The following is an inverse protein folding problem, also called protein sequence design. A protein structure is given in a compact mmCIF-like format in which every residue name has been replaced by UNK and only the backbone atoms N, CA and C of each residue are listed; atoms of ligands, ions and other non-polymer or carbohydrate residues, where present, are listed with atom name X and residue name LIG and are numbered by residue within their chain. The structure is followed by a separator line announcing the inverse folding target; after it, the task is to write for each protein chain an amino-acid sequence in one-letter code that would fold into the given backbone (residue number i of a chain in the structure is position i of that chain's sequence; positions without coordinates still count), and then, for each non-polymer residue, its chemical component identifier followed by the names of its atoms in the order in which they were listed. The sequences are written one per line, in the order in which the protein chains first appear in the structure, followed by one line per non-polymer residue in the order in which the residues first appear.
data_IF_406026638066
#
_entry.id   IF_406026638066
#
_cell.length_a   1.000
_cell.length_b   1.000
_cell.length_c   1.000
_cell.angle_alpha   90.00
_cell.angle_beta   90.00
_cell.angle_gamma   90.00
#
_symmetry.space_group_name_H-M   'P 1'
#
loop_
_entity.id
_entity.type
_entity.pdbx_description
1 polymer ?
#
# COMPACT_ATOMS: atom_id res chain seq x y z
N UNK A 1 -31.07 -8.66 -38.41
CA UNK A 1 -30.39 -8.17 -36.86
C UNK A 1 -31.28 -7.91 -35.54
N UNK A 2 -32.07 -7.49 -35.17
CA UNK A 2 -32.90 -7.17 -34.03
C UNK A 2 -32.66 -8.72 -33.43
N UNK A 3 -33.34 -9.36 -34.21
CA UNK A 3 -33.74 -10.96 -34.03
C UNK A 3 -32.31 -11.54 -33.63
N UNK A 4 -30.68 -11.24 -34.18
CA UNK A 4 -29.78 -11.85 -33.66
C UNK A 4 -29.52 -11.30 -32.32
N UNK A 5 -29.39 -9.83 -32.22
CA UNK A 5 -29.27 -9.09 -30.77
C UNK A 5 -29.86 -9.72 -29.91
N UNK A 6 -31.26 -9.85 -29.95
CA UNK A 6 -31.81 -10.59 -28.74
C UNK A 6 -31.64 -12.14 -28.47
N UNK A 7 -30.87 -12.78 -29.53
CA UNK A 7 -30.32 -14.49 -29.67
C UNK A 7 -29.39 -14.03 -28.26
N UNK A 8 -28.23 -13.46 -29.10
CA UNK A 8 -27.19 -12.86 -28.12
C UNK A 8 -27.33 -12.70 -26.56
N UNK A 9 -28.92 -11.81 -26.64
CA UNK A 9 -29.32 -11.27 -25.04
C UNK A 9 -29.55 -12.79 -24.14
N UNK A 10 -30.39 -13.71 -24.84
CA UNK A 10 -31.00 -14.83 -24.24
C UNK A 10 -29.96 -15.93 -23.75
N UNK A 11 -29.01 -16.41 -25.22
CA UNK A 11 -27.37 -16.66 -24.28
C UNK A 11 -27.03 -16.29 -23.18
N UNK A 12 -26.67 -14.96 -23.35
CA UNK A 12 -26.02 -14.16 -21.65
C UNK A 12 -26.74 -14.44 -20.81
N UNK A 13 -28.29 -14.42 -20.70
CA UNK A 13 -29.31 -14.79 -19.71
C UNK A 13 -28.93 -16.21 -19.52
N UNK A 14 -28.97 -16.81 -20.06
CA UNK A 14 -29.19 -18.71 -19.53
C UNK A 14 -28.09 -18.64 -19.17
N UNK A 15 -26.77 -18.22 -19.71
CA UNK A 15 -25.33 -18.64 -19.48
C UNK A 15 -25.49 -17.96 -18.02
N UNK A 16 -25.30 -16.99 -17.54
CA UNK A 16 -25.74 -16.67 -16.29
C UNK A 16 -26.57 -16.99 -14.88
N UNK A 17 -27.68 -17.75 -15.84
CA UNK A 17 -28.27 -18.23 -14.75
C UNK A 17 -28.19 -19.80 -13.57
N UNK A 18 -27.48 -20.18 -14.13
CA UNK A 18 -27.09 -21.46 -13.59
C UNK A 18 -25.50 -22.03 -14.51
N UNK A 19 -24.58 -22.56 -13.74
CA UNK A 19 -23.19 -22.79 -14.11
C UNK A 19 -23.68 -24.18 -15.17
N UNK A 20 -24.30 -25.36 -14.47
CA UNK A 20 -24.39 -26.09 -15.73
C UNK A 20 -25.23 -25.74 -16.67
N UNK A 21 -26.13 -24.72 -16.98
CA UNK A 21 -26.48 -24.57 -18.23
C UNK A 21 -25.64 -23.50 -18.83
N UNK A 22 -24.33 -23.13 -18.49
CA UNK A 22 -22.98 -22.39 -19.39
C UNK A 22 -22.99 -23.68 -19.75
N UNK A 23 -22.39 -24.32 -18.78
CA UNK A 23 -21.54 -25.18 -19.25
C UNK A 23 -22.14 -26.29 -21.11
N UNK A 24 -23.48 -26.53 -20.40
CA UNK A 24 -24.19 -27.34 -21.29
C UNK A 24 -24.31 -26.61 -22.63
N UNK A 25 -24.42 -25.32 -22.64
CA UNK A 25 -24.23 -24.17 -23.65
C UNK A 25 -23.30 -24.24 -24.72
N UNK A 26 -22.06 -24.14 -23.50
CA UNK A 26 -20.63 -24.32 -24.20
C UNK A 26 -20.21 -25.74 -24.73
N UNK A 27 -20.73 -26.84 -23.98
CA UNK A 27 -20.36 -28.15 -24.62
C UNK A 27 -20.54 -28.63 -25.13
N UNK A 28 -22.53 -29.05 -24.74
CA UNK A 28 -23.66 -29.68 -26.04
C UNK A 28 -23.86 -28.88 -27.17
N UNK A 29 -24.11 -27.78 -26.92
CA UNK A 29 -24.73 -26.94 -28.08
C UNK A 29 -23.92 -25.77 -28.89
N UNK A 30 -22.43 -25.72 -28.52
CA UNK A 30 -21.72 -25.06 -29.37
C UNK A 30 -21.55 -23.85 -29.24
N UNK A 31 -22.01 -22.76 -28.39
CA UNK A 31 -22.82 -21.92 -28.27
C UNK A 31 -21.45 -20.81 -28.35
N UNK A 32 -20.33 -21.50 -27.78
CA UNK A 32 -18.82 -20.39 -28.32
C UNK A 32 -18.25 -20.63 -29.69
N UNK A 33 -18.82 -21.27 -30.30
CA UNK A 33 -18.08 -21.26 -31.60
C UNK A 33 -19.98 -20.32 -32.29
N UNK A 34 -20.59 -20.54 -31.89
CA UNK A 34 -22.29 -20.00 -32.78
C UNK A 34 -22.47 -18.69 -32.49
N UNK A 35 -21.89 -17.83 -31.24
CA UNK A 35 -21.72 -16.66 -30.97
C UNK A 35 -20.59 -15.88 -31.80
N UNK A 36 -19.20 -16.73 -31.55
CA UNK A 36 -18.16 -16.26 -32.22
C UNK A 36 -17.95 -16.06 -33.33
N UNK A 37 -19.14 -16.82 -34.36
CA UNK A 37 -19.16 -17.12 -35.54
C UNK A 37 -20.20 -16.01 -36.13
N UNK A 38 -21.35 -15.90 -35.31
CA UNK A 38 -22.32 -14.82 -35.58
C UNK A 38 -21.69 -13.33 -35.33
N UNK A 39 -20.83 -13.02 -34.09
CA UNK A 39 -20.46 -11.55 -33.73
C UNK A 39 -19.41 -11.63 -35.42
N UNK A 40 -18.58 -12.38 -35.55
CA UNK A 40 -17.45 -12.69 -36.86
C UNK A 40 -18.35 -11.49 -38.29
N UNK A 41 -19.40 -12.38 -38.23
CA UNK A 41 -20.07 -12.13 -39.98
C UNK A 41 -21.27 -10.43 -39.88
N UNK A 42 -21.03 -10.53 -38.62
CA UNK A 42 -21.97 -9.31 -38.16
C UNK A 42 -21.33 -8.38 -37.95
N UNK A 43 -20.49 -8.12 -37.30
CA UNK A 43 -20.08 -6.49 -36.42
C UNK A 43 -19.34 -5.98 -37.40
N UNK A 44 -19.24 -6.70 -38.74
CA UNK A 44 -18.20 -5.51 -39.52
C UNK A 44 -19.30 -4.53 -40.35
N UNK A 45 -20.84 -4.55 -40.49
CA UNK A 45 -21.84 -3.92 -40.92
C UNK A 45 -21.75 -2.35 -39.99
N UNK A 46 -22.11 -1.36 -40.02
CA UNK A 46 -22.08 0.15 -39.57
C UNK A 46 -23.17 0.31 -39.32
N UNK A 47 -23.62 0.32 -37.92
CA UNK A 47 -24.56 0.46 -37.36
C UNK A 47 -25.03 -0.90 -36.34
N UNK A 48 -24.37 -1.43 -36.17
CA UNK A 48 -24.67 -2.92 -35.46
C UNK A 48 -24.38 -3.22 -34.28
N UNK A 49 -24.61 -1.83 -33.36
CA UNK A 49 -24.16 -1.23 -31.85
C UNK A 49 -24.18 -2.35 -31.21
N UNK A 50 -25.90 -2.96 -31.35
CA UNK A 50 -26.90 -3.76 -30.47
C UNK A 50 -26.12 -4.81 -30.26
N UNK A 51 -25.48 -5.31 -31.73
CA UNK A 51 -25.16 -6.66 -32.14
C UNK A 51 -23.81 -7.24 -31.72
N UNK A 52 -22.55 -5.65 -30.99
CA UNK A 52 -21.56 -5.93 -30.79
C UNK A 52 -21.82 -6.05 -29.26
N UNK A 53 -22.59 -5.10 -28.56
CA UNK A 53 -22.99 -5.10 -26.89
C UNK A 53 -23.10 -6.64 -26.53
N UNK A 54 -24.47 -6.97 -27.01
CA UNK A 54 -25.02 -8.45 -26.86
C UNK A 54 -24.19 -9.52 -27.40
N UNK A 55 -23.38 -9.39 -28.11
CA UNK A 55 -22.23 -10.14 -28.45
C UNK A 55 -21.15 -10.67 -27.35
N UNK A 56 -20.73 -9.44 -27.25
CA UNK A 56 -19.31 -9.54 -26.40
C UNK A 56 -20.42 -9.88 -24.46
N UNK A 57 -21.65 -9.69 -24.57
CA UNK A 57 -22.61 -9.78 -23.13
C UNK A 57 -22.52 -11.15 -23.42
N UNK A 58 -22.47 -11.65 -24.39
CA UNK A 58 -22.99 -13.47 -24.63
C UNK A 58 -21.43 -13.93 -24.07
N UNK A 59 -20.46 -13.84 -24.92
CA UNK A 59 -19.19 -13.99 -24.61
C UNK A 59 -18.56 -13.94 -23.41
N UNK A 60 -18.84 -12.91 -22.82
CA UNK A 60 -18.70 -12.72 -21.19
C UNK A 60 -19.49 -13.64 -20.27
N UNK A 61 -20.66 -13.39 -20.69
CA UNK A 61 -21.39 -14.96 -19.46
C UNK A 61 -21.20 -16.61 -20.04
N UNK A 62 -20.61 -16.99 -21.16
CA UNK A 62 -20.47 -17.93 -21.94
C UNK A 62 -18.92 -17.95 -20.55
N UNK A 63 -18.06 -16.99 -20.46
CA UNK A 63 -16.32 -17.31 -20.27
C UNK A 63 -16.88 -17.18 -18.20
N UNK A 64 -17.33 -16.57 -17.75
CA UNK A 64 -17.59 -16.19 -16.69
C UNK A 64 -17.44 -17.54 -15.49
N UNK A 65 -16.67 -17.48 -14.74
CA UNK A 65 -16.03 -18.73 -13.99
C UNK A 65 -15.88 -20.18 -14.60
N UNK A 66 -16.04 -20.32 -15.85
CA UNK A 66 -16.49 -21.69 -16.88
C UNK A 66 -15.12 -21.74 -17.45
N UNK A 67 -13.80 -22.39 -17.21
CA UNK A 67 -12.39 -22.26 -17.89
C UNK A 67 -12.68 -23.63 -18.86
N UNK A 68 -13.35 -24.75 -18.95
CA UNK A 68 -14.16 -25.29 -20.30
C UNK A 68 -14.06 -24.35 -21.51
N UNK A 69 -15.31 -23.17 -21.71
CA UNK A 69 -15.71 -22.11 -21.81
C UNK A 69 -14.87 -20.81 -22.22
N UNK A 70 -14.04 -20.73 -21.56
CA UNK A 70 -12.44 -19.89 -21.63
C UNK A 70 -11.89 -20.39 -22.87
N UNK A 71 -11.31 -21.70 -22.70
CA UNK A 71 -10.38 -22.03 -23.63
C UNK A 71 -11.16 -22.38 -24.75
N UNK A 72 -12.15 -22.85 -25.15
CA UNK A 72 -12.84 -22.93 -26.32
C UNK A 72 -13.10 -21.50 -26.94
N UNK A 73 -13.73 -20.59 -26.52
CA UNK A 73 -13.51 -19.08 -26.49
C UNK A 73 -12.54 -18.57 -27.53
N UNK A 74 -11.11 -18.60 -26.70
CA UNK A 74 -9.73 -18.57 -27.26
C UNK A 74 -9.94 -19.20 -28.73
N UNK A 75 -10.18 -20.37 -28.63
CA UNK A 75 -9.76 -21.50 -29.57
C UNK A 75 -10.26 -20.52 -30.95
N UNK A 76 -11.65 -20.11 -30.50
CA UNK A 76 -12.47 -19.76 -31.72
C UNK A 76 -12.37 -18.41 -32.00
N UNK A 77 -11.39 -17.45 -31.62
CA UNK A 77 -11.12 -16.24 -31.20
C UNK A 77 -11.77 -14.88 -31.12
N UNK A 78 -12.27 -15.06 -29.98
CA UNK A 78 -13.46 -14.31 -29.48
C UNK A 78 -12.77 -13.29 -28.70
N UNK A 79 -11.46 -13.64 -28.53
CA UNK A 79 -10.44 -12.31 -27.89
C UNK A 79 -10.17 -11.27 -29.29
N UNK A 80 -10.18 -11.28 -30.23
CA UNK A 80 -10.01 -10.70 -31.20
C UNK A 80 -11.01 -10.06 -31.65
N UNK A 81 -12.64 -10.67 -31.70
CA UNK A 81 -13.91 -9.98 -32.14
C UNK A 81 -14.29 -9.11 -30.82
N UNK A 82 -14.27 -9.28 -29.72
CA UNK A 82 -14.24 -8.69 -28.18
C UNK A 82 -13.22 -6.84 -29.17
N UNK A 83 -12.24 -7.25 -29.36
CA UNK A 83 -11.32 -6.27 -29.31
C UNK A 83 -11.47 -5.47 -30.60
N UNK A 84 -11.83 -5.91 -31.54
CA UNK A 84 -12.57 -5.32 -32.66
C UNK A 84 -14.12 -4.98 -32.65
N UNK A 85 -14.74 -5.02 -31.60
CA UNK A 85 -15.79 -4.49 -31.59
C UNK A 85 -15.58 -3.01 -30.61
N UNK A 86 -14.56 -3.43 -29.30
CA UNK A 86 -14.01 -2.05 -28.92
C UNK A 86 -13.35 -1.08 -30.06
N UNK A 87 -12.54 -1.29 -30.78
CA UNK A 87 -12.18 0.14 -31.69
C UNK A 87 -13.09 0.15 -32.54
N UNK A 88 -14.06 -0.46 -32.95
CA UNK A 88 -15.85 -0.13 -33.93
C UNK A 88 -16.58 1.15 -32.82
N UNK A 89 -16.45 0.70 -31.90
CA UNK A 89 -17.27 1.49 -30.72
C UNK A 89 -16.86 2.45 -29.67
N UNK A 90 -15.58 2.76 -29.66
CA UNK A 90 -14.67 3.36 -28.71
C UNK A 90 -15.65 4.33 -27.44
N UNK A 91 -16.33 5.01 -28.60
CA UNK A 91 -17.14 5.91 -28.11
C UNK A 91 -18.80 5.52 -27.55
N UNK A 92 -18.98 4.67 -27.80
CA UNK A 92 -20.28 3.84 -27.41
C UNK A 92 -20.12 2.88 -26.18
N UNK A 93 -20.82 3.60 -24.50
CA UNK A 93 -20.46 2.88 -23.81
C UNK A 93 -20.99 1.74 -23.23
N UNK A 94 -22.17 0.67 -23.88
CA UNK A 94 -22.26 -0.25 -23.95
C UNK A 94 -21.47 -1.52 -24.69
N UNK A 95 -21.19 -0.78 -25.57
CA UNK A 95 -20.08 -1.54 -26.30
C UNK A 95 -18.98 -1.96 -25.25
N UNK A 96 -18.31 -0.76 -24.68
CA UNK A 96 -17.12 -0.34 -23.81
C UNK A 96 -17.20 -1.01 -22.95
N UNK A 97 -18.39 -0.93 -22.09
CA UNK A 97 -18.88 -1.77 -20.70
C UNK A 97 -18.75 -3.38 -21.02
N UNK A 98 -19.75 -4.09 -22.07
CA UNK A 98 -19.84 -5.59 -22.31
C UNK A 98 -18.43 -5.80 -22.73
N UNK A 99 -17.42 -5.43 -23.89
CA UNK A 99 -16.16 -5.70 -24.17
C UNK A 99 -15.02 -6.19 -22.94
N UNK A 100 -15.43 -4.36 -22.42
CA UNK A 100 -13.99 -4.77 -21.03
C UNK A 100 -14.08 -5.60 -20.02
N UNK A 101 -15.93 -6.32 -19.77
CA UNK A 101 -16.26 -7.00 -18.71
C UNK A 101 -16.12 -8.52 -20.16
N UNK A 102 -15.92 -8.82 -20.93
CA UNK A 102 -15.62 -10.10 -21.53
C UNK A 102 -13.99 -9.98 -21.57
N UNK A 103 -13.29 -8.95 -21.66
CA UNK A 103 -12.18 -9.23 -21.43
C UNK A 103 -11.54 -9.88 -20.52
N UNK A 104 -12.12 -9.14 -19.03
CA UNK A 104 -11.99 -9.64 -17.62
C UNK A 104 -12.04 -11.19 -17.57
N UNK A 105 -12.86 -11.87 -18.34
CA UNK A 105 -13.43 -12.99 -18.28
C UNK A 105 -12.55 -14.13 -19.25
N UNK A 106 -12.57 -13.26 -20.31
CA UNK A 106 -11.59 -13.82 -21.38
C UNK A 106 -10.42 -14.89 -20.98
N UNK A 107 -9.78 -15.91 -21.86
CA UNK A 107 -8.70 -16.46 -21.87
C UNK A 107 -7.12 -15.15 -21.88
N UNK A 108 -6.86 -14.72 -20.61
CA UNK A 108 -5.78 -13.94 -20.59
C UNK A 108 -4.81 -14.31 -21.49
N UNK A 109 -4.24 -15.51 -21.95
CA UNK A 109 -2.91 -15.47 -22.84
C UNK A 109 -3.16 -15.01 -23.71
N UNK A 110 -4.25 -15.05 -24.02
CA UNK A 110 -4.66 -14.33 -25.92
C UNK A 110 -4.78 -13.51 -25.72
N UNK A 111 -4.64 -11.99 -25.01
CA UNK A 111 -5.22 -10.71 -24.78
C UNK A 111 -3.94 -9.90 -25.49
N UNK A 112 -3.07 -9.90 -25.54
CA UNK A 112 -1.76 -9.24 -25.53
C UNK A 112 -1.90 -8.16 -26.86
N UNK A 113 -2.80 -8.85 -28.26
CA UNK A 113 -2.93 -8.12 -28.69
C UNK A 113 -4.13 -6.62 -28.58
N UNK A 114 -4.98 -7.19 -27.31
CA UNK A 114 -5.96 -5.90 -26.67
C UNK A 114 -5.32 -5.08 -26.76
N UNK A 115 -4.20 -4.70 -25.78
CA UNK A 115 -4.28 -3.45 -24.88
C UNK A 115 -4.19 -2.30 -25.76
N UNK A 116 -3.61 -2.28 -26.40
CA UNK A 116 -3.60 -1.08 -27.71
C UNK A 116 -4.98 -0.81 -27.80
N UNK A 117 -6.22 -1.68 -28.06
CA UNK A 117 -7.81 -1.14 -27.86
C UNK A 117 -8.04 -0.85 -26.79
N UNK A 118 -7.96 -1.10 -25.82
CA UNK A 118 -8.23 -0.68 -24.24
C UNK A 118 -7.48 0.42 -24.29
N UNK A 119 -6.28 0.58 -24.49
CA UNK A 119 -5.75 2.07 -24.59
C UNK A 119 -6.33 3.41 -25.18
N UNK A 120 -6.67 3.10 -26.49
CA UNK A 120 -7.31 3.96 -27.26
C UNK A 120 -8.73 4.31 -26.51
N UNK A 121 -9.65 3.23 -26.24
CA UNK A 121 -10.82 3.15 -25.87
C UNK A 121 -10.29 4.80 -24.06
N UNK A 122 -9.35 4.15 -23.90
CA UNK A 122 -8.71 5.32 -22.21
C UNK A 122 -8.20 6.68 -22.76
N UNK A 123 -7.87 6.83 -24.02
CA UNK A 123 -7.53 8.01 -24.59
C UNK A 123 -8.87 8.90 -24.81
N UNK A 124 -9.72 8.09 -25.60
CA UNK A 124 -11.05 8.88 -25.67
C UNK A 124 -11.70 9.12 -24.47
N UNK A 125 -11.65 7.95 -22.96
CA UNK A 125 -12.84 8.29 -22.13
C UNK A 125 -11.95 7.94 -21.09
N UNK A 126 -10.90 9.29 -20.18
CA UNK A 126 -9.56 8.80 -19.22
C UNK A 126 -10.32 8.06 -17.97
N UNK A 127 -11.68 8.81 -17.82
CA UNK A 127 -12.46 8.01 -16.60
C UNK A 127 -13.36 6.51 -17.06
N UNK A 128 -12.87 5.78 -17.69
CA UNK A 128 -13.67 4.75 -18.23
C UNK A 128 -13.70 3.97 -17.60
N UNK A 129 -14.27 3.39 -15.86
CA UNK A 129 -14.14 2.29 -15.12
C UNK A 129 -14.17 0.85 -15.54
N UNK A 130 -14.33 0.21 -16.60
CA UNK A 130 -14.33 -0.92 -17.04
C UNK A 130 -13.22 -1.59 -17.72
N UNK A 131 -12.94 -0.14 -18.54
CA UNK A 131 -11.40 0.15 -19.45
C UNK A 131 -10.70 -0.15 -18.44
N UNK A 132 -10.48 0.49 -17.21
CA UNK A 132 -9.24 0.29 -16.25
C UNK A 132 -9.38 -0.75 -15.66
N UNK A 133 -10.56 -1.63 -15.19
CA UNK A 133 -11.16 -3.05 -15.28
C UNK A 133 -10.34 -3.85 -15.92
N UNK A 134 -10.73 -3.96 -17.03
CA UNK A 134 -10.01 -4.43 -18.05
C UNK A 134 -8.33 -4.46 -17.99
N UNK A 135 -7.82 -3.42 -17.89
CA UNK A 135 -6.17 -3.17 -17.83
C UNK A 135 -5.86 -3.42 -16.76
N UNK A 136 -6.44 -3.84 -15.20
CA UNK A 136 -5.96 -4.23 -13.92
C UNK A 136 -6.09 -5.43 -14.19
N UNK A 137 -7.25 -6.33 -14.82
CA UNK A 137 -6.90 -7.77 -15.29
C UNK A 137 -6.31 -8.31 -16.01
N UNK A 138 -5.88 -7.59 -16.76
CA UNK A 138 -4.70 -8.02 -17.96
C UNK A 138 -2.81 -7.50 -17.29
N UNK A 139 -3.11 -6.50 -16.02
CA UNK A 139 -1.96 -6.37 -15.55
C UNK A 139 -1.30 -7.35 -14.11
N UNK A 140 -2.73 -7.87 -13.65
CA UNK A 140 -2.48 -8.89 -12.62
C UNK A 140 -1.73 -10.41 -12.83
N UNK A 141 -1.77 -10.72 -14.08
CA UNK A 141 -1.24 -11.93 -14.06
C UNK A 141 -0.73 -12.68 -15.11
N UNK A 142 -0.02 -11.93 -15.63
CA UNK A 142 0.65 -11.95 -17.04
C UNK A 142 2.04 -11.12 -17.50
N UNK A 143 3.17 -11.95 -16.97
CA UNK A 143 4.32 -10.84 -17.57
C UNK A 143 4.57 -10.37 -19.00
N UNK A 144 4.39 -11.15 -19.85
CA UNK A 144 4.58 -10.12 -21.20
C UNK A 144 3.12 -9.09 -21.25
N UNK A 145 1.96 -9.12 -20.62
CA UNK A 145 0.93 -7.88 -20.63
C UNK A 145 1.28 -6.55 -20.06
N UNK A 146 1.94 -6.92 -18.62
CA UNK A 146 2.98 -6.45 -18.13
C UNK A 146 3.86 -5.43 -18.80
N UNK A 147 4.91 -5.88 -19.40
CA UNK A 147 5.83 -5.44 -20.38
C UNK A 147 5.31 -4.63 -21.06
N UNK A 148 4.32 -5.03 -21.94
CA UNK A 148 3.30 -4.39 -23.21
C UNK A 148 2.70 -3.17 -22.44
N UNK A 149 2.30 -3.11 -21.12
CA UNK A 149 1.18 -2.09 -20.66
C UNK A 149 2.82 -0.76 -20.46
N UNK A 150 3.65 -1.29 -20.38
CA UNK A 150 4.81 -0.25 -19.17
C UNK A 150 5.66 -0.14 -21.11
N UNK A 151 5.23 -0.38 -22.04
CA UNK A 151 6.08 0.31 -23.15
C UNK A 151 4.69 1.39 -23.95
N UNK A 152 3.13 1.02 -23.42
CA UNK A 152 2.48 1.97 -23.70
C UNK A 152 2.28 3.17 -23.25
N UNK A 153 2.48 3.32 -21.84
CA UNK A 153 2.41 4.71 -21.11
C UNK A 153 1.19 4.45 -20.53
N UNK A 154 0.66 2.87 -20.01
CA UNK A 154 -0.20 3.08 -19.29
C UNK A 154 -0.20 3.26 -18.03
N UNK A 155 0.98 3.89 -16.86
CA UNK A 155 1.24 3.95 -15.99
C UNK A 155 1.63 5.19 -15.69
N UNK A 156 1.19 6.32 -16.92
CA UNK A 156 1.53 7.71 -17.10
C UNK A 156 0.28 7.98 -17.09
N UNK A 157 -0.70 6.99 -17.58
CA UNK A 157 -2.30 7.59 -18.10
C UNK A 157 -2.75 7.26 -16.19
N UNK A 158 -2.63 6.41 -15.75
CA UNK A 158 -3.07 5.97 -14.58
C UNK A 158 -3.00 7.17 -13.31
N UNK A 159 -1.82 7.66 -13.16
CA UNK A 159 -1.02 8.48 -12.69
C UNK A 159 -2.11 9.29 -12.89
N UNK A 160 -2.73 10.28 -14.21
CA UNK A 160 -3.05 11.31 -14.47
C UNK A 160 -4.86 10.64 -14.09
N UNK A 161 -5.16 9.56 -14.55
CA UNK A 161 -6.68 9.63 -14.08
C UNK A 161 -6.83 9.57 -12.42
N UNK A 162 -5.53 9.13 -11.72
CA UNK A 162 -5.66 8.70 -9.95
C UNK A 162 -5.67 10.57 -9.60
N UNK A 163 -5.23 11.76 -9.99
CA UNK A 163 -5.13 12.91 -9.95
C UNK A 163 -6.05 13.45 -10.42
N UNK A 164 -6.86 12.79 -11.40
CA UNK A 164 -7.92 13.99 -12.06
C UNK A 164 -9.62 13.88 -10.71
N UNK A 165 -9.63 14.76 -10.08
CA UNK A 165 -10.83 14.94 -9.27
C UNK A 165 -11.92 15.03 -9.53
N UNK A 166 -12.19 14.96 -11.30
CA UNK A 166 -13.38 14.94 -11.73
C UNK A 166 -13.19 13.46 -12.59
N UNK A 167 -12.87 12.28 -12.09
CA UNK A 167 -12.48 11.22 -12.67
C UNK A 167 -13.61 10.70 -11.56
N UNK A 168 -14.18 9.43 -12.21
CA UNK A 168 -14.67 8.93 -11.50
C UNK A 168 -14.09 8.18 -10.07
N UNK A 169 -15.00 7.67 -8.85
CA UNK A 169 -14.10 7.40 -8.07
C UNK A 169 -13.57 5.52 -8.45
N UNK A 170 -14.55 5.06 -9.19
CA UNK A 170 -14.49 4.03 -9.55
C UNK A 170 -12.66 3.86 -10.49
N UNK A 171 -13.19 4.74 -11.96
CA UNK A 171 -11.74 4.63 -12.30
C UNK A 171 -10.70 5.24 -11.56
N UNK A 172 -10.71 5.71 -10.64
CA UNK A 172 -9.35 6.30 -10.12
C UNK A 172 -8.96 5.18 -9.19
N UNK A 173 -10.04 4.12 -8.44
CA UNK A 173 -9.61 2.88 -7.66
C UNK A 173 -8.76 1.98 -8.99
N UNK A 174 -9.42 1.98 -9.73
CA UNK A 174 -8.50 0.84 -10.77
C UNK A 174 -7.57 1.45 -11.13
N UNK A 175 -7.28 2.49 -11.06
CA UNK A 175 -5.97 3.16 -11.79
C UNK A 175 -5.11 3.10 -10.74
N UNK A 176 -5.39 3.57 -9.48
CA UNK A 176 -4.59 2.95 -7.94
C UNK A 176 -4.08 1.52 -8.85
N UNK A 177 -5.08 0.20 -8.49
CA UNK A 177 -4.60 -0.68 -8.67
C UNK A 177 -3.83 -1.24 -9.99
N UNK A 178 -3.69 -0.90 -11.28
CA UNK A 178 -3.25 -0.96 -11.73
C UNK A 178 -1.52 -0.23 -11.30
N UNK A 179 -1.17 1.03 -11.11
CA UNK A 179 0.04 1.17 -10.33
C UNK A 179 0.28 0.91 -9.13
N UNK A 180 -0.45 -0.18 -8.78
CA UNK A 180 0.00 -0.75 -7.72
C UNK A 180 0.70 -2.55 -8.08
N UNK A 181 -0.03 -3.39 -8.91
CA UNK A 181 0.43 -3.92 -9.87
C UNK A 181 1.60 -4.13 -10.82
N UNK A 182 2.00 -2.79 -11.16
CA UNK A 182 3.24 -1.95 -11.94
C UNK A 182 3.99 -1.86 -11.08
N UNK A 183 3.97 -1.12 -9.85
CA UNK A 183 5.31 -1.12 -8.94
C UNK A 183 6.06 -1.92 -8.78
N UNK A 184 5.79 -3.40 -9.04
CA UNK A 184 6.54 -4.67 -8.68
C UNK A 184 7.72 -4.64 -9.48
N UNK A 185 7.73 -4.32 -10.75
CA UNK A 185 8.52 -3.70 -11.74
C UNK A 185 9.82 -2.78 -11.50
N UNK A 186 10.32 -2.91 -11.12
CA UNK A 186 11.75 -1.84 -10.58
C UNK A 186 12.21 -1.05 -11.22
N UNK A 187 11.43 -0.68 -12.74
CA UNK A 187 11.88 0.11 -13.79
C UNK A 187 10.62 1.13 -13.45
N UNK A 188 9.01 0.40 -13.42
CA UNK A 188 7.62 1.41 -13.14
C UNK A 188 7.91 1.88 -11.94
N UNK A 189 8.47 1.16 -10.80
CA UNK A 189 8.38 1.60 -9.02
C UNK A 189 9.16 3.12 -9.61
N UNK A 190 10.33 3.04 -9.82
CA UNK A 190 11.13 4.14 -9.73
C UNK A 190 10.14 5.76 -11.11
N UNK A 191 9.34 4.99 -12.03
CA UNK A 191 9.02 6.15 -12.54
C UNK A 191 7.54 6.96 -11.47
N UNK A 192 6.89 5.79 -11.04
CA UNK A 192 5.68 5.82 -10.21
C UNK A 192 6.51 7.18 -9.28
N UNK A 193 7.49 6.36 -8.18
CA UNK A 193 8.00 7.24 -7.12
C UNK A 193 8.70 8.90 -8.02
N UNK A 194 9.19 9.04 -8.89
CA UNK A 194 9.45 9.99 -9.46
C UNK A 194 8.62 11.08 -10.04
N UNK A 195 7.26 10.15 -10.29
CA UNK A 195 5.82 11.08 -10.27
C UNK A 195 5.37 11.67 -9.20
N UNK A 196 5.57 11.21 -8.28
CA UNK A 196 5.06 11.43 -6.68
C UNK A 196 3.44 10.38 -6.95
N UNK A 197 3.52 8.94 -7.23
CA UNK A 197 2.91 8.40 -7.07
C UNK A 197 2.44 7.89 -5.13
N UNK A 198 3.23 8.12 -4.71
CA UNK A 198 3.12 7.52 -2.91
C UNK A 198 2.10 8.73 -2.31
N UNK A 199 2.02 10.13 -2.32
CA UNK A 199 1.76 10.96 -2.46
C UNK A 199 -0.23 11.39 -2.94
N UNK A 200 -0.22 10.61 -4.44
CA UNK A 200 -1.37 10.36 -4.64
C UNK A 200 -2.00 9.09 -4.20
N UNK A 201 -1.48 8.18 -3.80
CA UNK A 201 -1.84 6.89 -3.21
C UNK A 201 -2.48 7.18 -2.01
N UNK A 202 -1.62 7.98 -0.91
CA UNK A 202 -2.21 8.59 -0.18
C UNK A 202 -3.11 9.47 0.57
N UNK A 203 -3.43 10.13 -0.63
CA UNK A 203 -4.64 11.46 -0.92
C UNK A 203 -6.19 10.59 -1.76
N UNK A 204 -5.77 9.47 -2.09
CA UNK A 204 -6.57 8.35 -2.95
C UNK A 204 -7.53 8.01 -1.49
N UNK A 205 -6.50 7.14 -0.75
CA UNK A 205 -6.91 6.27 0.72
C UNK A 205 -7.47 7.64 1.67
N UNK A 206 -7.38 8.55 1.35
CA UNK A 206 -8.01 9.68 2.20
C UNK A 206 -9.65 9.84 1.84
N UNK A 207 -9.42 10.33 0.65
CA UNK A 207 -10.78 11.26 -0.31
C UNK A 207 -11.64 9.94 -0.14
N UNK A 208 -11.66 8.63 -0.90
CA UNK A 208 -12.01 8.18 -1.18
C UNK A 208 -13.39 6.71 0.02
N UNK A 209 -14.02 6.57 0.50
CA UNK A 209 -14.61 5.95 1.31
C UNK A 209 -13.98 5.06 1.20
N UNK A 210 -13.70 4.10 2.63
CA UNK A 210 -12.97 3.26 2.76
C UNK A 210 -13.36 1.76 2.62
N UNK A 211 -13.32 1.67 1.54
CA UNK A 211 -13.38 0.37 0.81
C UNK A 211 -12.04 -0.45 1.04
N UNK A 212 -12.14 -1.54 1.49
CA UNK A 212 -10.94 -2.60 1.80
C UNK A 212 -9.99 -2.52 0.48
N UNK A 213 -10.86 -2.82 -0.45
CA UNK A 213 -9.67 -2.66 -1.58
C UNK A 213 -8.86 -1.11 -1.84
N UNK A 214 -9.18 -0.13 -2.03
CA UNK A 214 -8.46 1.18 -1.66
C UNK A 214 -7.54 1.04 -1.62
N UNK A 215 -7.69 0.79 -0.55
CA UNK A 215 -6.71 1.24 0.95
C UNK A 215 -5.49 0.20 0.95
N UNK A 216 -6.28 -1.09 0.41
CA UNK A 216 -4.93 -2.16 0.35
C UNK A 216 -3.77 -2.20 -1.10
N UNK A 217 -4.90 -1.58 -1.74
CA UNK A 217 -4.02 -1.29 -2.71
C UNK A 217 -3.21 -0.24 -2.93
N UNK A 218 -3.27 0.98 -2.03
CA UNK A 218 -2.73 2.16 -1.97
C UNK A 218 -1.10 1.94 -1.15
N UNK A 219 -1.70 0.77 -0.33
CA UNK A 219 -0.80 0.11 0.96
C UNK A 219 0.51 -0.74 -0.23
N UNK A 220 -0.38 -1.39 -0.58
CA UNK A 220 0.27 -2.14 -1.63
C UNK A 220 1.88 -1.56 -2.77
N UNK A 221 0.86 -0.51 -3.37
CA UNK A 221 1.65 0.56 -4.28
C UNK A 221 2.96 0.98 -3.12
N UNK A 222 2.52 1.76 -1.84
CA UNK A 222 3.51 2.26 -0.99
C UNK A 222 4.46 1.34 -0.91
N UNK A 223 4.40 -0.33 -0.61
CA UNK A 223 5.12 -1.25 -0.14
C UNK A 223 6.34 -1.19 -1.18
N UNK A 224 5.69 -1.50 -2.03
CA UNK A 224 6.75 -1.70 -3.37
C UNK A 224 7.38 -0.37 -3.63
N UNK A 225 7.18 0.61 -3.62
CA UNK A 225 7.65 2.05 -3.84
C UNK A 225 8.67 2.09 -3.10
N UNK A 226 8.29 1.63 -1.31
CA UNK A 226 9.61 1.83 -0.48
C UNK A 226 10.58 0.87 -0.46
N UNK A 227 10.07 -0.75 -1.37
CA UNK A 227 11.26 -1.48 -1.35
C UNK A 227 12.40 -0.83 -2.33
N UNK A 228 12.04 0.13 -3.45
CA UNK A 228 13.07 0.02 -4.25
C UNK A 228 13.81 1.45 -4.57
N UNK A 229 12.93 2.75 -3.58
CA UNK A 229 13.58 4.13 -2.79
C UNK A 229 12.94 4.43 -1.93
N UNK A 230 13.28 4.05 -0.58
CA UNK A 230 13.01 4.77 0.48
C UNK A 230 12.47 6.36 0.84
N UNK A 231 13.79 6.65 0.21
CA UNK A 231 13.67 8.36 -0.16
C UNK A 231 12.01 8.60 -0.64
N UNK A 232 11.54 8.31 -1.81
CA UNK A 232 10.62 8.66 -2.72
C UNK A 232 9.09 9.04 -1.49
N UNK A 233 9.79 7.45 -0.83
CA UNK A 233 7.78 7.45 0.24
C UNK A 233 7.85 8.33 1.17
N UNK A 234 9.16 8.54 1.68
CA UNK A 234 9.32 9.84 2.45
C UNK A 234 8.74 11.15 1.80
N UNK A 235 8.38 11.34 0.87
CA UNK A 235 7.97 12.64 0.08
C UNK A 235 6.53 12.84 0.63
N UNK A 236 5.92 12.14 0.56
CA UNK A 236 4.15 11.96 1.24
C UNK A 236 4.55 12.59 2.50
N UNK A 237 5.26 12.62 3.67
CA UNK A 237 5.41 13.15 4.52
C UNK A 237 4.39 12.27 6.32
N UNK A 238 3.99 13.20 6.53
CA UNK A 238 3.24 12.70 7.84
C UNK A 238 1.89 12.26 7.84
N UNK A 239 1.29 12.73 6.85
CA UNK A 239 -0.19 11.93 5.98
C UNK A 239 0.61 10.47 5.93
N UNK A 240 1.02 10.24 5.19
CA UNK A 240 2.12 8.68 4.88
C UNK A 240 1.53 7.97 6.22
N UNK A 241 2.47 8.36 7.36
CA UNK A 241 2.71 7.65 8.63
C UNK A 241 0.91 7.63 9.60
N UNK A 242 0.70 8.72 9.24
CA UNK A 242 -0.69 9.00 9.64
C UNK A 242 -2.24 7.08 9.46
N UNK A 243 -1.61 7.43 7.87
CA UNK A 243 -2.45 6.45 7.05
C UNK A 243 -2.22 4.91 7.76
N UNK A 244 -0.62 4.69 8.00
CA UNK A 244 -0.25 3.32 8.35
C UNK A 244 -0.66 3.49 9.54
N UNK A 245 -0.59 4.24 10.54
CA UNK A 245 -0.75 4.08 11.86
C UNK A 245 -2.07 3.65 12.07
N UNK A 246 -3.61 4.37 11.00
CA UNK A 246 -4.57 3.75 11.28
C UNK A 246 -5.15 3.13 10.38
N UNK A 247 -4.52 1.97 9.54
CA UNK A 247 -4.58 0.74 9.16
C UNK A 247 -3.65 0.20 9.97
N UNK A 248 -2.88 0.05 10.44
CA UNK A 248 -1.98 -1.07 11.74
C UNK A 248 -2.71 -1.23 13.05
N UNK A 249 -3.85 0.01 13.31
CA UNK A 249 -4.89 -0.01 14.45
C UNK A 249 -5.78 -1.14 13.78
N UNK A 250 -6.74 -0.68 12.42
CA UNK A 250 -8.45 -1.72 12.09
C UNK A 250 -7.80 -2.72 12.08
N UNK A 251 -6.07 -3.48 11.67
CA UNK A 251 -5.75 -4.54 11.11
C UNK A 251 -5.83 -5.09 12.71
N UNK A 252 -5.58 -4.45 13.84
CA UNK A 252 -5.21 -5.44 15.26
C UNK A 252 -6.80 -5.38 15.80
N UNK A 253 -7.97 -4.94 15.61
CA UNK A 253 -8.89 -5.21 15.81
C UNK A 253 -9.64 -6.14 15.21
N UNK A 254 -9.61 -6.39 13.86
CA UNK A 254 -9.84 -7.22 12.89
C UNK A 254 -10.01 -8.69 13.21
N UNK A 255 -10.87 -9.90 13.01
CA UNK A 255 -10.41 -11.31 13.05
C UNK A 255 -9.55 -11.70 11.95
N UNK A 256 -8.65 -12.71 11.95
CA UNK A 256 -7.81 -13.47 11.13
C UNK A 256 -9.12 -13.94 9.85
N UNK A 257 -8.98 -13.50 8.80
CA UNK A 257 -9.01 -13.49 7.25
C UNK A 257 -8.29 -14.03 6.55
N UNK A 258 -8.50 -14.13 5.56
CA UNK A 258 -7.21 -14.62 4.13
C UNK A 258 -7.47 -13.01 3.67
N UNK A 259 -8.51 -12.28 3.07
CA UNK A 259 -8.29 -10.90 2.89
C UNK A 259 -7.31 -10.62 3.77
N UNK A 260 -7.44 -9.82 5.27
CA UNK A 260 -6.74 -9.93 6.24
C UNK A 260 -5.06 -9.48 6.02
N UNK A 261 -4.94 -11.39 5.74
CA UNK A 261 -3.60 -11.23 6.04
C UNK A 261 -2.65 -10.68 5.22
N UNK A 262 -3.44 -11.10 3.48
CA UNK A 262 -2.59 -10.05 2.53
C UNK A 262 -2.42 -8.27 2.96
N UNK A 263 -3.65 -7.83 3.13
CA UNK A 263 -3.70 -6.44 3.30
C UNK A 263 -2.30 -6.28 4.82
N UNK A 264 -2.22 -7.50 5.58
CA UNK A 264 -1.72 -7.22 6.71
C UNK A 264 0.05 -7.17 6.43
N UNK A 265 0.45 -8.45 5.47
CA UNK A 265 1.45 -8.46 4.83
C UNK A 265 1.66 -7.28 3.97
N UNK A 266 1.36 -6.61 3.20
CA UNK A 266 1.93 -5.47 2.57
C UNK A 266 1.71 -4.37 3.45
N UNK A 267 1.36 -4.08 4.74
CA UNK A 267 1.21 -3.29 5.46
C UNK A 267 2.95 -3.28 6.07
N UNK A 268 2.80 -4.74 7.30
CA UNK A 268 4.51 -4.78 7.66
C UNK A 268 5.26 -4.84 6.47
N UNK A 269 5.65 -5.25 5.52
CA UNK A 269 6.07 -4.84 3.85
C UNK A 269 6.51 -2.98 3.99
N UNK A 270 5.54 -2.46 3.95
CA UNK A 270 6.03 -0.90 3.61
C UNK A 270 6.56 -0.42 4.82
N UNK A 271 5.71 -0.79 5.90
CA UNK A 271 6.85 -0.59 7.73
C UNK A 271 7.80 -0.79 7.50
N UNK A 272 8.30 -2.13 6.95
CA UNK A 272 9.95 -3.15 7.64
C UNK A 272 10.68 -1.48 6.07
N UNK A 273 10.51 -1.93 4.99
CA UNK A 273 11.04 -0.89 3.79
C UNK A 273 11.44 0.36 4.61
N UNK A 274 10.53 1.15 4.86
CA UNK A 274 10.08 2.33 5.87
C UNK A 274 11.32 2.37 7.19
N UNK A 275 11.16 1.50 7.78
CA UNK A 275 12.05 1.28 9.10
C UNK A 275 13.83 1.16 8.72
N UNK A 276 13.96 1.02 7.66
CA UNK A 276 15.09 1.41 7.28
C UNK A 276 15.92 2.42 7.48
N UNK A 277 15.10 3.44 7.35
CA UNK A 277 15.76 5.16 7.30
C UNK A 277 15.16 5.37 8.74
N UNK A 278 16.34 6.05 9.41
CA UNK A 278 16.42 6.80 11.03
C UNK A 278 14.92 7.82 11.23
N UNK A 279 14.91 8.95 9.74
CA UNK A 279 13.75 9.64 10.24
C UNK A 279 12.35 8.85 10.05
N UNK A 280 12.29 8.50 9.12
CA UNK A 280 10.75 7.55 9.15
C UNK A 280 10.39 6.73 10.19
N UNK A 281 11.17 5.74 10.71
CA UNK A 281 11.33 5.53 11.84
C UNK A 281 10.56 6.22 12.94
N UNK A 282 11.23 7.38 13.11
CA UNK A 282 11.28 8.69 14.46
C UNK A 282 9.42 9.50 13.98
N UNK A 283 8.89 9.08 12.76
CA UNK A 283 8.26 9.92 12.36
C UNK A 283 6.56 8.65 12.31
N UNK A 284 7.04 7.18 12.10
CA UNK A 284 6.05 6.54 12.64
C UNK A 284 6.12 6.11 13.87
N UNK A 285 7.18 6.31 14.85
CA UNK A 285 6.98 6.48 16.17
C UNK A 285 5.76 7.44 16.53
N UNK A 286 6.42 8.91 16.00
CA UNK A 286 5.48 10.12 16.48
C UNK A 286 3.65 10.10 16.36
N UNK A 287 3.47 8.97 15.06
CA UNK A 287 2.26 8.52 14.56
C UNK A 287 1.70 7.47 15.68
N UNK A 288 1.93 7.07 16.54
CA UNK A 288 1.44 5.85 17.22
C UNK A 288 1.87 4.81 16.45
N UNK A 289 2.72 4.68 15.78
CA UNK A 289 2.51 3.22 14.69
C UNK A 289 3.30 2.49 14.52
N UNK A 290 4.72 2.98 15.77
CA UNK A 290 5.81 1.74 16.40
C UNK A 290 5.39 0.88 17.25
N UNK A 291 4.99 1.31 18.13
CA UNK A 291 4.26 0.67 19.39
C UNK A 291 3.31 -0.60 18.79
N UNK A 292 2.53 -0.11 17.78
CA UNK A 292 1.70 -0.58 17.53
C UNK A 292 1.90 -2.21 16.53
N UNK A 293 3.15 -1.32 15.93
CA UNK A 293 3.69 -2.35 14.70
C UNK A 293 4.64 -3.16 15.66
N UNK A 294 5.79 -2.81 16.85
CA UNK A 294 6.01 -4.07 17.53
C UNK A 294 5.21 -4.44 18.03
N UNK A 295 3.37 -4.73 18.68
CA UNK A 295 2.78 -5.63 19.15
C UNK A 295 2.34 -6.09 18.74
N UNK A 296 1.96 -5.96 16.62
CA UNK A 296 1.59 -6.55 15.59
C UNK A 296 2.25 -7.61 15.42
N UNK A 297 3.48 -7.35 15.03
CA UNK A 297 5.18 -8.04 14.83
C UNK A 297 5.12 -9.17 16.25
N UNK A 298 4.59 -9.08 17.35
CA UNK A 298 4.69 -9.76 18.43
C UNK A 298 3.93 -10.94 18.70
N UNK A 299 2.76 -10.95 17.64
CA UNK A 299 1.66 -11.75 17.96
C UNK A 299 1.77 -12.73 17.04
N UNK A 300 2.50 -12.52 15.94
CA UNK A 300 2.72 -13.78 14.60
C UNK A 300 4.14 -14.59 14.70
N UNK A 301 4.68 -14.47 15.82
CA UNK A 301 5.36 -16.01 16.07
C UNK A 301 7.38 -15.33 15.74
N UNK A 302 8.25 -16.03 15.92
CA UNK A 302 9.36 -16.31 16.15
C UNK A 302 10.31 -15.76 15.19
N UNK A 303 9.46 -16.19 13.71
CA UNK A 303 10.83 -15.45 12.98
C UNK A 303 10.21 -14.27 12.24
N UNK A 304 9.54 -13.50 12.30
CA UNK A 304 8.98 -12.45 12.38
C UNK A 304 10.08 -11.53 13.58
N UNK A 305 9.57 -11.98 14.13
CA UNK A 305 10.22 -11.56 16.02
C UNK A 305 11.74 -10.89 15.84
N UNK A 306 12.72 -12.15 14.68
CA UNK A 306 14.12 -12.07 14.66
C UNK A 306 14.63 -10.62 14.10
N UNK A 307 14.25 -11.00 13.01
CA UNK A 307 13.88 -9.64 11.95
C UNK A 307 13.61 -8.02 12.56
N UNK A 308 12.69 -8.50 13.27
CA UNK A 308 12.02 -6.99 14.03
C UNK A 308 12.94 -6.98 15.16
N UNK A 309 13.19 -7.72 16.05
CA UNK A 309 14.58 -7.69 17.64
C UNK A 309 15.40 -6.83 16.28
N UNK A 310 16.15 -7.35 15.43
CA UNK A 310 17.03 -6.82 14.74
C UNK A 310 17.15 -5.50 14.20
N UNK A 311 15.59 -5.34 13.27
CA UNK A 311 15.19 -3.55 13.52
C UNK A 311 15.73 -2.44 14.24
N UNK A 312 14.69 -2.82 15.81
CA UNK A 312 15.00 -2.65 17.08
C UNK A 312 16.08 -2.45 17.74
N UNK A 313 16.90 -3.31 17.71
CA UNK A 313 18.74 -3.40 18.19
C UNK A 313 18.92 -2.11 16.81
N UNK A 314 19.01 -2.36 15.99
CA UNK A 314 19.76 -1.47 15.01
C UNK A 314 19.01 0.39 15.19
N UNK A 315 17.58 0.30 15.51
CA UNK A 315 17.37 1.32 15.63
C UNK A 315 17.46 1.85 17.01
N UNK A 316 18.21 1.06 18.05
CA UNK A 316 18.05 1.72 19.74
C UNK A 316 19.94 1.99 19.78
N UNK A 317 20.65 1.37 18.67
CA UNK A 317 21.66 1.54 18.17
C UNK A 317 22.00 3.26 17.36
N UNK A 318 21.27 3.19 16.84
CA UNK A 318 21.06 4.52 16.10
C UNK A 318 20.77 5.82 16.95
N UNK A 319 19.80 5.68 17.98
CA UNK A 319 18.98 6.39 18.73
C UNK A 319 20.13 6.89 19.87
N UNK A 320 20.97 5.81 19.90
CA UNK A 320 22.68 6.12 21.71
C UNK A 320 23.17 6.95 19.83
N UNK A 321 23.63 6.70 18.74
CA UNK A 321 24.32 7.33 18.37
C UNK A 321 23.85 9.32 17.81
N UNK A 322 22.50 9.08 17.35
CA UNK A 322 21.89 10.69 17.71
C UNK A 322 22.26 11.06 18.79
N UNK A 323 22.24 10.69 20.15
CA UNK A 323 21.90 11.28 21.46
C UNK A 323 23.32 11.81 21.66
N UNK A 324 24.45 10.89 21.03
CA UNK A 324 25.73 11.49 21.75
C UNK A 324 26.00 12.31 20.71
N UNK A 325 25.75 12.38 19.57
CA UNK A 325 25.69 13.44 18.66
C UNK A 325 25.23 14.44 18.83
N UNK A 326 24.00 14.41 19.24
CA UNK A 326 23.32 16.22 20.51
C UNK A 326 24.25 16.38 21.35
N UNK A 327 25.09 15.57 22.21
CA UNK A 327 25.47 15.60 23.49
C UNK A 327 27.23 16.56 22.84
N UNK A 328 27.84 16.41 22.06
CA UNK A 328 28.77 16.59 21.49
C UNK A 328 28.84 17.63 20.27
N UNK A 329 27.24 18.13 19.96
CA UNK A 329 27.21 19.66 19.28
C UNK A 329 26.73 20.53 20.32
N UNK A 330 25.99 19.83 21.60
CA UNK A 330 26.07 21.04 22.92
C UNK A 330 27.22 21.23 23.62
N UNK A 331 28.00 20.16 23.96
CA UNK A 331 29.94 20.28 24.04
C UNK A 331 30.43 21.24 23.07
N UNK A 332 30.30 21.26 21.84
CA UNK A 332 30.61 22.08 21.00
C UNK A 332 30.41 23.65 21.17
N UNK A 333 29.08 23.82 21.55
CA UNK A 333 28.10 25.02 21.55
C UNK A 333 28.78 25.54 22.81
N UNK A 334 28.99 24.86 23.84
CA UNK A 334 29.21 25.41 24.89
C UNK A 334 30.43 25.51 25.48
N UNK A 335 31.39 25.16 24.47
CA UNK A 335 33.27 25.50 24.72
C UNK A 335 33.38 26.47 23.38
N UNK A 336 32.23 26.96 22.24
CA UNK A 336 32.39 27.70 21.52
C UNK A 336 32.04 29.60 22.02
N UNK A 337 31.02 29.06 22.86
CA UNK A 337 30.61 29.73 23.95
C UNK A 337 31.63 30.57 24.83
N UNK A 338 32.15 29.73 25.57
CA UNK A 338 33.07 29.76 26.66
C UNK A 338 34.30 30.27 25.83
N UNK A 339 35.10 30.07 24.40
CA UNK A 339 36.03 30.58 23.56
C UNK A 339 35.50 32.14 23.32
N UNK A 340 34.49 32.36 23.19
CA UNK A 340 34.07 33.70 22.72
C UNK A 340 34.15 34.05 24.25
N UNK A 341 33.60 34.08 25.37
CA UNK A 341 33.81 34.36 26.57
C UNK A 341 34.98 35.03 26.56
N UNK A 342 36.43 33.76 26.31
CA UNK A 342 37.70 34.22 26.64
C UNK A 342 37.75 35.26 25.27
N UNK A 343 37.67 35.13 24.40
CA UNK A 343 38.20 35.88 23.55
C UNK A 343 37.78 37.51 23.88
N UNK A 344 36.56 37.82 24.21
CA UNK A 344 35.73 38.78 24.81
C UNK A 344 36.57 39.29 26.18
N UNK A 345 36.90 38.62 26.74
CA UNK A 345 37.65 38.81 27.89
C UNK A 345 39.31 39.44 27.74
N UNK A 346 40.02 39.05 26.61
CA UNK A 346 41.03 39.75 26.02
C UNK A 346 40.89 40.79 25.15
N UNK A 347 39.89 40.78 24.55
CA UNK A 347 39.87 41.79 23.53
C UNK A 347 39.17 43.33 24.41
N UNK A 348 38.72 43.01 25.72
CA UNK A 348 38.40 43.78 26.63
C UNK A 348 39.43 44.34 26.84
N UNK A 349 40.26 43.53 27.39
CA UNK A 349 41.51 44.05 28.21
C UNK A 349 42.09 44.52 27.53
N UNK A 350 42.64 44.23 26.19
CA UNK A 350 43.40 45.26 25.06
C UNK A 350 42.62 46.46 24.77
N UNK A 351 41.38 46.26 24.73
CA UNK A 351 40.88 47.56 24.34
C UNK A 351 40.27 48.43 25.77
N UNK A 352 40.40 48.20 26.53
CA UNK A 352 40.18 48.82 27.77
C UNK A 352 42.20 49.49 27.92
N UNK A 353 43.02 48.73 27.70
CA UNK A 353 44.28 49.30 27.87
C UNK A 353 44.45 50.35 26.09
N UNK A 354 43.79 49.87 25.39
CA UNK A 354 43.95 51.32 24.22
C UNK A 354 42.57 52.39 24.12
N UNK A 355 42.06 52.44 25.01
CA UNK A 355 41.25 53.07 25.06
C UNK A 355 40.77 54.43 26.17
N UNK A 356 42.16 53.92 27.27
CA UNK A 356 42.63 55.45 28.37
C UNK A 356 42.32 56.39 26.99
N UNK A 357 41.86 56.94 25.65
CA UNK A 357 41.71 58.33 25.48
C UNK A 357 40.94 58.17 24.47
N UNK A 358 39.55 58.02 24.12
CA UNK A 358 38.72 57.45 22.89
C UNK A 358 37.16 57.67 23.52
N UNK A 359 36.83 58.38 23.98
CA UNK A 359 35.28 58.27 24.51
C UNK A 359 34.10 58.15 23.42
N UNK A 360 34.48 58.51 22.11
CA UNK A 360 33.35 58.73 20.75
C UNK A 360 32.64 57.12 20.43
N UNK A 361 33.41 56.33 20.69
CA UNK A 361 33.08 55.37 19.63
C UNK A 361 32.19 53.93 20.36
N UNK A 362 32.42 53.73 21.80
CA UNK A 362 31.54 52.36 22.27
C UNK A 362 30.49 52.49 22.54
N UNK A 363 29.22 53.53 21.58
CA UNK A 363 27.94 53.25 21.43
C UNK A 363 27.58 52.57 20.27
N UNK A 364 28.32 52.51 19.43
CA UNK A 364 28.10 51.63 18.13
C UNK A 364 28.27 50.53 17.99
N UNK A 365 29.55 50.18 18.88
CA UNK A 365 30.15 48.50 19.23
C UNK A 365 29.24 47.81 20.10
N UNK A 366 28.68 48.97 20.91
CA UNK A 366 27.24 48.12 22.05
C UNK A 366 26.09 48.01 21.11
N UNK A 367 25.77 48.50 20.42
CA UNK A 367 24.40 48.61 19.71
C UNK A 367 24.84 47.05 18.77
N UNK A 368 25.79 46.97 17.71
CA UNK A 368 26.00 45.97 16.94
C UNK A 368 26.26 44.40 17.86
N UNK A 369 26.80 44.51 19.02
CA UNK A 369 27.08 43.07 20.24
C UNK A 369 25.73 43.08 20.30
N UNK A 370 24.49 44.06 20.79
CA UNK A 370 23.40 43.59 21.32
C UNK A 370 22.60 43.00 20.36
N UNK A 371 22.71 42.98 18.48
CA UNK A 371 21.97 42.49 17.38
C UNK A 371 22.73 41.05 17.49
N UNK A 372 24.18 41.04 17.44
CA UNK A 372 24.42 39.44 17.38
C UNK A 372 23.67 38.65 18.53
N UNK A 373 24.03 39.26 19.89
CA UNK A 373 23.62 38.78 21.10
C UNK A 373 21.62 37.93 20.66
N UNK A 374 20.96 39.24 20.14
CA UNK A 374 19.54 38.67 19.46
C UNK A 374 19.80 37.20 18.66
N UNK A 375 20.53 37.64 17.92
CA UNK A 375 20.63 36.26 16.66
C UNK A 375 21.06 35.19 17.30
N UNK A 376 21.80 34.94 18.28
CA UNK A 376 22.29 34.07 18.99
C UNK A 376 21.67 33.15 19.81
N UNK A 377 20.83 34.58 20.48
CA UNK A 377 19.60 33.67 21.54
C UNK A 377 18.66 33.03 21.30
N UNK A 378 18.05 33.59 19.68
CA UNK A 378 16.89 32.94 18.84
C UNK A 378 17.14 31.55 18.21
N UNK A 379 18.42 31.05 18.37
CA UNK A 379 18.79 30.24 17.69
C UNK A 379 19.49 29.03 18.67
N UNK A 380 19.84 29.67 19.84
CA UNK A 380 19.95 28.36 20.50
C UNK A 380 18.12 28.40 21.21
N UNK A 381 17.31 29.33 21.25
CA UNK A 381 15.76 28.94 21.60
C UNK A 381 15.33 27.91 20.70
N UNK A 382 15.66 28.07 19.18
CA UNK A 382 15.55 27.45 18.11
C UNK A 382 16.08 25.51 18.44
N UNK A 383 16.96 25.26 18.64
CA UNK A 383 17.56 24.24 18.70
C UNK A 383 17.46 23.77 20.31
N UNK A 384 17.02 24.13 21.45
CA UNK A 384 16.53 24.17 22.86
C UNK A 384 15.09 23.60 22.26
N UNK A 385 14.07 24.20 21.62
CA UNK A 385 12.84 23.47 21.31
C UNK A 385 12.78 22.29 20.54
N UNK A 386 13.68 21.95 19.40
CA UNK A 386 13.84 20.67 18.94
C UNK A 386 14.45 19.50 19.80
N UNK A 387 15.04 19.79 20.77
CA UNK A 387 15.83 19.24 21.83
C UNK A 387 14.66 18.46 22.59
N UNK A 388 13.77 19.96 22.94
CA UNK A 388 12.96 19.29 24.20
C UNK A 388 11.46 18.45 23.27
N UNK A 389 11.48 18.81 22.10
CA UNK A 389 10.32 17.87 21.27
C UNK A 389 10.83 16.45 21.09
N UNK A 390 11.87 16.31 21.14
CA UNK A 390 12.57 14.99 21.56
C UNK A 390 12.91 14.27 22.34
N UNK A 391 13.24 15.25 23.35
CA UNK A 391 12.96 14.21 24.85
C UNK A 391 11.70 13.95 25.19
N UNK A 392 10.39 14.96 25.27
CA UNK A 392 9.17 14.38 25.09
C UNK A 392 9.05 12.73 24.35
N UNK A 393 9.73 13.29 23.27
CA UNK A 393 9.39 11.73 22.67
C UNK A 393 10.27 10.47 22.85
N UNK A 394 11.54 10.74 23.74
CA UNK A 394 12.25 9.80 23.93
C UNK A 394 11.64 9.20 25.40
N UNK A 395 11.13 10.04 26.38
CA UNK A 395 10.15 9.68 27.38
C UNK A 395 8.79 9.14 27.28
N UNK A 396 8.16 8.90 26.05
CA UNK A 396 7.17 8.06 25.68
C UNK A 396 7.92 6.42 25.16
N UNK A 397 9.39 6.47 24.47
CA UNK A 397 9.60 5.05 24.66
C UNK A 397 10.30 4.45 25.64
N UNK A 398 10.31 5.41 26.97
CA UNK A 398 11.03 4.69 28.01
C UNK A 398 9.74 4.45 28.43
N UNK A 399 8.32 4.95 28.26
CA UNK A 399 7.07 4.23 28.65
C UNK A 399 6.38 3.06 28.32
N UNK A 400 6.51 2.97 26.84
CA UNK A 400 6.81 1.62 26.28
C UNK A 400 7.31 0.06 26.39
N UNK A 401 8.37 0.89 26.53
CA UNK A 401 9.92 -0.25 27.45
C UNK A 401 8.91 -0.97 28.63
N UNK A 402 8.30 -0.20 29.89
CA UNK A 402 8.43 -0.37 30.43
C UNK A 402 6.43 -1.53 30.32
N UNK A 403 5.82 -0.90 29.54
CA UNK A 403 4.67 -1.98 29.34
C UNK A 403 5.30 -3.00 28.63
N UNK A 404 5.85 -2.85 27.84
CA UNK A 404 6.29 -4.16 26.71
C UNK A 404 6.86 -5.40 27.80
N UNK A 405 7.75 -5.19 29.05
CA UNK A 405 8.23 -5.72 30.28
C UNK A 405 7.11 -6.37 30.97
N UNK A 406 6.44 -5.59 31.04
CA UNK A 406 4.91 -5.66 32.32
C UNK A 406 4.15 -6.93 31.26
N UNK A 407 3.97 -6.63 29.80
CA UNK A 407 3.26 -7.92 28.79
C UNK A 407 4.31 -9.26 28.85
N UNK A 408 5.51 -8.75 29.14
CA UNK A 408 6.45 -10.38 29.12
C UNK A 408 6.34 -11.22 30.50
N UNK A 409 6.10 -10.31 31.08
CA UNK A 409 5.82 -10.90 32.78
C UNK A 409 4.52 -11.20 33.27
N UNK A 410 3.58 -10.54 32.62
CA UNK A 410 2.07 -11.55 32.26
C UNK A 410 2.02 -13.23 31.56
N UNK A 411 2.85 -12.68 30.19
CA UNK A 411 2.99 -13.77 29.01
C UNK A 411 3.61 -14.82 29.91
N UNK A 412 4.79 -14.62 30.75
CA UNK A 412 5.31 -15.96 31.38
C UNK A 412 4.37 -16.26 32.43
N UNK A 413 3.63 -15.86 33.22
CA UNK A 413 3.35 -16.33 34.18
C UNK A 413 1.75 -16.52 33.58
N UNK A 414 1.03 -16.46 32.40
CA UNK A 414 0.11 -17.54 31.65
C UNK A 414 0.80 -18.51 31.15
N UNK A 415 1.80 -18.77 31.04
CA UNK A 415 3.04 -20.27 30.11
C UNK A 415 2.49 -21.05 31.81
N UNK A 416 3.13 -20.30 33.01
CA UNK A 416 2.72 -20.99 34.22
C UNK A 416 2.09 -21.65 34.38
N UNK A 417 0.86 -20.66 34.72
CA UNK A 417 -0.59 -20.98 34.95
C UNK A 417 -1.08 -22.32 34.00
N UNK A 418 -0.81 -22.22 32.75
CA UNK A 418 -1.07 -23.28 32.15
C UNK A 418 -0.48 -24.37 32.35
N UNK A 419 0.76 -24.19 31.90
CA UNK A 419 1.62 -25.91 32.84
C UNK A 419 1.34 -26.14 34.05
N UNK A 420 0.63 -25.21 35.30
CA UNK A 420 -0.05 -25.92 36.29
C UNK A 420 -1.33 -26.76 35.76
N UNK A 421 -2.21 -26.17 34.99
CA UNK A 421 -3.43 -26.42 35.10
C UNK A 421 -3.43 -28.27 33.63
N UNK A 422 -2.21 -27.70 32.90
CA UNK A 422 -2.20 -28.94 32.23
C UNK A 422 -1.24 -30.27 33.61
N UNK A 423 -1.11 -30.13 34.27
CA UNK A 423 -0.12 -30.78 35.38
C UNK A 423 -1.60 -31.40 36.31
N UNK A 424 -2.57 -30.63 36.70
CA UNK A 424 -3.76 -30.40 37.62
C UNK A 424 -4.59 -31.63 37.05
N UNK A 425 -4.78 -31.42 35.55
CA UNK A 425 -5.49 -32.26 35.00
C UNK A 425 -4.87 -33.73 34.88
N UNK A 426 -3.64 -33.81 34.39
CA UNK A 426 -2.87 -35.42 34.55
C UNK A 426 -2.69 -35.82 35.81
N UNK A 427 -2.70 -35.00 36.73
CA UNK A 427 -2.76 -35.52 38.51
C UNK A 427 -4.76 -36.16 38.43
N UNK A 428 -5.21 -35.07 38.01
CA UNK A 428 -6.59 -35.89 38.23
C UNK A 428 -7.28 -37.01 37.28
N UNK A 429 -6.43 -37.27 36.16
CA UNK A 429 -6.58 -38.38 35.32
C UNK A 429 -5.32 -39.42 36.09
N UNK A 430 -5.03 -39.38 36.70
CA UNK A 430 -4.06 -40.49 37.30
C UNK A 430 -4.90 -40.87 38.54
N UNK A 431 -5.57 -39.88 39.44
CA UNK A 431 -6.65 -40.37 40.48
C UNK A 431 -7.73 -41.32 40.13
N UNK A 432 -8.52 -40.89 39.04
CA UNK A 432 -9.38 -41.64 38.57
C UNK A 432 -8.83 -43.03 38.23
N UNK A 433 -8.09 -43.44 37.64
CA UNK A 433 -7.66 -44.89 37.46
C UNK A 433 -7.07 -45.37 38.43
N UNK A 434 -6.73 -45.02 39.61
CA UNK A 434 -6.19 -45.72 41.09
C UNK A 434 -8.05 -45.84 41.64
N UNK A 435 -9.00 -45.14 41.78
CA UNK A 435 -10.14 -45.54 41.78
C UNK A 435 -11.01 -46.98 41.66
N UNK A 436 -10.45 -47.04 40.26
CA UNK A 436 -11.09 -48.28 39.45
C UNK A 436 -10.63 -49.36 39.86
N UNK A 437 -9.27 -49.77 40.55
CA UNK A 437 -8.48 -50.76 40.52
C UNK A 437 -8.73 -51.20 42.06
N UNK A 438 -9.90 -50.95 43.12
CA UNK A 438 -10.00 -51.80 44.27
C UNK A 438 -11.52 -52.52 43.85
N UNK A 439 -10.93 -54.20 44.02
CA UNK A 439 -12.01 -54.79 43.86
C UNK A 439 -13.03 -55.21 44.87
N UNK A 440 -13.84 -54.71 43.93
CA UNK A 440 -15.24 -54.97 44.73
C UNK A 440 -15.52 -56.28 46.14
N UNK A 441 -16.16 -56.08 47.40
CA UNK A 441 -15.64 -56.48 48.34
C UNK A 441 -17.15 -57.77 48.06
N UNK A 442 -16.34 -58.93 47.38
CA UNK A 442 -17.15 -60.41 47.01
C UNK A 442 -17.67 -60.35 48.73
N UNK A 443 -19.24 -60.17 48.27
CA UNK A 443 -20.51 -61.02 48.86
C UNK A 443 -21.33 -62.02 48.81
#
# INVERSE_FOLDING_TARGET
MACVAEAFHAVARLAKADVAVQTRLGEELDACALVTGALRNLSSEKGCSGIRANGCMALQALADDNESNKIKLGEEGACELVLDALRAGADDDDIVIQACLAVCDANKSKLGAGIQSLIEVLHIKPDHEYAWLAISALADNYPPHQRELEGKGVVSMALQTARNAEASQIARQRALQVMAHRSELRKCSQKLAAEGACAIAVDLAKQLPPDEDTTEWAIMLISNLAETDNTLAMGAGEDLFALLGKELRALSEMEPSENNELHRNNLNAAVRYMSTDSIAVLRLSCAGGFERLVAALLAHGDTQERELRTSINRFKGKLKQLAKARDESVAREAAATEAVAAMRAGDLTQQLAAKEGADGDLAAARKEMEQWRTVANRQGDELAQQAADLVQKVVGVAQLQAELSEMKDRREQDEVDLLRLAQELTDGLRGTKRARTDPAPRA
#
